data_IF_776516556084
#
_entry.id   IF_776516556084
#
_cell.length_a   1.000
_cell.length_b   1.000
_cell.length_c   1.000
_cell.angle_alpha   90.00
_cell.angle_beta   90.00
_cell.angle_gamma   90.00
#
_symmetry.space_group_name_H-M   'P 1'
#
loop_
_entity.id
_entity.type
_entity.pdbx_description
1 polymer ?
#
# COMPACT_ATOMS: atom_id res chain seq x y z
N UNK A 1 5.79 2.02 16.19
CA UNK A 1 4.82 1.16 16.61
C UNK A 1 3.31 2.05 15.32
N UNK A 2 2.92 0.91 14.35
CA UNK A 2 1.45 1.47 13.74
C UNK A 2 0.55 0.95 13.72
N UNK A 3 -0.40 2.06 13.48
CA UNK A 3 -1.79 2.23 14.38
C UNK A 3 -2.82 1.58 13.14
N UNK A 4 -2.17 1.05 11.54
CA UNK A 4 -2.93 0.37 10.96
C UNK A 4 -2.05 -0.23 9.99
N UNK A 5 -2.43 -1.34 9.14
CA UNK A 5 -1.91 -1.59 7.94
C UNK A 5 -1.47 -1.01 7.32
N UNK A 6 -2.46 0.27 6.92
CA UNK A 6 -2.00 1.48 5.30
C UNK A 6 -0.88 2.22 6.07
N UNK A 7 -0.83 2.63 7.55
CA UNK A 7 0.53 2.96 7.95
C UNK A 7 1.70 2.44 7.81
N UNK A 8 1.85 1.57 8.17
CA UNK A 8 2.46 0.40 8.33
C UNK A 8 3.05 -0.09 6.50
N UNK A 9 2.56 -0.03 5.78
CA UNK A 9 3.04 -0.31 4.25
C UNK A 9 3.50 1.17 3.62
N UNK A 10 2.69 2.02 4.08
CA UNK A 10 2.64 3.09 3.64
C UNK A 10 4.78 3.16 4.15
N UNK A 11 4.88 3.72 5.09
CA UNK A 11 6.10 3.66 6.05
C UNK A 11 7.13 2.97 4.57
N UNK A 12 6.70 1.50 4.61
CA UNK A 12 7.62 0.75 3.95
C UNK A 12 7.77 1.17 2.36
N UNK A 13 6.71 1.21 1.63
CA UNK A 13 7.05 2.22 0.98
C UNK A 13 7.99 3.36 0.59
N UNK A 14 7.78 4.15 1.39
CA UNK A 14 8.46 5.20 1.74
C UNK A 14 9.95 5.19 2.04
N UNK A 15 10.22 4.03 2.29
CA UNK A 15 11.84 3.42 2.64
C UNK A 15 12.38 2.48 1.41
N UNK A 16 11.48 2.21 0.30
CA UNK A 16 11.49 1.30 -0.68
C UNK A 16 11.65 -0.28 -0.18
N UNK A 17 11.32 -0.43 0.84
CA UNK A 17 11.25 -1.86 1.74
C UNK A 17 10.34 -2.93 0.64
N UNK A 18 9.11 -1.89 -0.18
CA UNK A 18 8.09 -3.08 -0.50
C UNK A 18 7.93 -2.17 -1.94
N UNK A 19 7.38 -2.78 -2.58
CA UNK A 19 7.30 -2.11 -4.48
C UNK A 19 5.79 -1.91 -4.56
N UNK A 20 5.33 -1.85 -5.66
CA UNK A 20 4.04 -1.63 -6.09
C UNK A 20 3.28 -3.02 -6.63
N UNK A 21 4.13 -3.59 -6.84
CA UNK A 21 3.59 -5.10 -7.04
C UNK A 21 3.00 -5.70 -5.57
N UNK A 22 3.30 -5.61 -4.96
CA UNK A 22 3.38 -5.85 -3.15
C UNK A 22 2.30 -5.35 -2.68
N UNK A 23 2.00 -4.07 -2.71
CA UNK A 23 1.09 -3.19 -2.82
C UNK A 23 -0.06 -3.46 -3.33
N UNK A 24 -0.31 -3.89 -4.48
CA UNK A 24 -1.24 -4.46 -5.02
C UNK A 24 -1.60 -5.68 -4.57
N UNK A 25 -0.97 -6.40 -4.50
CA UNK A 25 -1.66 -7.99 -3.84
C UNK A 25 -1.85 -7.74 -2.48
N UNK A 26 -1.73 -6.63 -1.76
CA UNK A 26 -2.49 -5.78 -0.60
C UNK A 26 -3.74 -5.66 -1.12
N UNK A 27 -4.13 -4.96 -2.07
CA UNK A 27 -5.19 -4.93 -2.24
C UNK A 27 -5.98 -6.11 -2.66
N UNK A 28 -5.39 -6.90 -3.10
CA UNK A 28 -6.03 -8.21 -3.66
C UNK A 28 -6.39 -8.64 -2.23
N UNK A 29 -5.72 -9.14 -1.61
CA UNK A 29 -5.99 -9.54 -0.42
C UNK A 29 -6.90 -8.98 0.67
N UNK A 30 -7.09 -7.74 0.10
CA UNK A 30 -8.18 -7.03 1.40
C UNK A 30 -7.44 -6.44 2.48
N UNK A 31 -6.33 -6.49 2.61
CA UNK A 31 -5.62 -5.74 3.34
C UNK A 31 -5.09 -4.26 3.21
N UNK A 32 -5.50 -3.71 2.16
CA UNK A 32 -5.42 -2.60 1.95
C UNK A 32 -6.56 -1.94 0.63
N UNK A 33 -6.95 -1.29 0.61
CA UNK A 33 -8.02 -0.71 -0.02
C UNK A 33 -7.23 0.21 -1.53
N UNK A 34 -7.79 0.28 -2.65
CA UNK A 34 -7.46 1.25 -3.65
C UNK A 34 -7.19 2.76 -3.66
N UNK A 35 -7.90 3.13 -2.49
CA UNK A 35 -7.98 4.43 -1.72
C UNK A 35 -6.62 4.71 -1.14
N UNK A 36 -6.24 3.51 -0.07
CA UNK A 36 -4.92 3.65 0.69
C UNK A 36 -3.72 3.33 -0.30
N UNK A 37 -3.90 2.20 -1.69
CA UNK A 37 -2.99 2.08 -2.34
C UNK A 37 -2.69 3.47 -3.07
N UNK A 38 -3.69 4.09 -3.74
CA UNK A 38 -3.41 5.57 -4.30
C UNK A 38 -2.79 5.73 -3.19
N UNK A 39 -2.92 6.56 -2.14
CA UNK A 39 -2.52 7.48 -1.35
C UNK A 39 -0.91 6.66 -0.92
N UNK A 40 -0.40 5.75 -1.04
CA UNK A 40 0.71 5.35 -0.80
C UNK A 40 1.56 5.65 -2.11
N UNK A 41 1.03 5.18 -3.29
CA UNK A 41 1.97 5.40 -4.22
C UNK A 41 1.70 6.36 -5.18
N UNK A 42 0.39 7.57 -5.15
CA UNK A 42 0.21 9.07 -5.96
C UNK A 42 -0.44 7.97 -6.74
N UNK A 43 -0.88 6.58 -7.61
CA UNK A 43 -1.13 6.15 -8.81
C UNK A 43 -2.34 5.53 -8.27
N UNK A 44 -3.59 5.98 -9.00
CA UNK A 44 -4.43 4.62 -9.19
C UNK A 44 -4.57 3.24 -8.86
N UNK A 45 -4.86 2.60 -8.58
CA UNK A 45 -5.33 0.59 -8.75
C UNK A 45 -5.33 0.37 -9.98
N UNK A 46 -5.06 -0.20 -10.78
CA UNK A 46 -5.20 -0.70 -12.19
C UNK A 46 -4.93 -2.10 -11.96
N UNK A 47 -5.94 -2.95 -11.62
CA UNK A 47 -5.58 -4.49 -11.70
C UNK A 47 -5.17 -5.04 -12.92
#
# INVERSE_FOLDING_TARGET
MFDSEFEKWNWRYQKHWCTKSQLKRLVVLEVLTTEEYKTITGEDYVA
#
